data_IF_052149774631
#
_entry.id   IF_052149774631
#
_cell.length_a   1.000
_cell.length_b   1.000
_cell.length_c   1.000
_cell.angle_alpha   90.00
_cell.angle_beta   90.00
_cell.angle_gamma   90.00
#
_symmetry.space_group_name_H-M   'P 1'
#
loop_
_entity.id
_entity.type
_entity.pdbx_description
1 polymer ?
#
# COMPACT_ATOMS: atom_id res chain seq x y z
N UNK A 1 -5.33 -28.65 -3.55
CA UNK A 1 -6.85 -28.42 -2.84
C UNK A 1 -7.53 -26.77 -2.77
N UNK A 2 -8.15 -26.03 -3.43
CA UNK A 2 -8.38 -24.83 -3.00
C UNK A 2 -8.05 -24.17 -1.78
N UNK A 3 -7.05 -23.00 -0.98
CA UNK A 3 -7.37 -22.63 0.31
C UNK A 3 -8.79 -22.40 0.72
N UNK A 4 -9.29 -22.78 1.75
CA UNK A 4 -10.56 -22.53 2.33
C UNK A 4 -10.96 -21.38 3.63
N UNK A 5 -9.87 -21.37 3.89
CA UNK A 5 -9.56 -20.48 5.49
C UNK A 5 -8.36 -20.02 5.41
N UNK A 6 -7.89 -19.02 6.15
CA UNK A 6 -6.39 -18.64 7.01
C UNK A 6 -5.61 -19.64 7.31
N UNK A 7 -6.47 -20.41 8.38
CA UNK A 7 -5.69 -21.69 8.45
C UNK A 7 -5.12 -22.56 7.96
N UNK A 8 -5.74 -22.69 6.67
CA UNK A 8 -4.66 -23.56 5.64
C UNK A 8 -3.53 -23.03 4.87
N UNK A 9 -3.26 -22.13 5.49
CA UNK A 9 -2.11 -21.50 5.29
C UNK A 9 -0.91 -21.09 5.79
N UNK A 10 0.33 -21.74 6.55
CA UNK A 10 1.10 -20.52 7.55
C UNK A 10 0.62 -19.23 7.48
N UNK A 11 0.84 -18.64 8.90
CA UNK A 11 1.07 -17.25 9.18
C UNK A 11 1.66 -16.41 9.01
N UNK A 12 1.32 -14.79 8.40
CA UNK A 12 2.42 -13.90 7.79
C UNK A 12 3.82 -14.24 8.07
N UNK A 13 3.78 -13.88 9.54
CA UNK A 13 5.45 -14.08 10.08
C UNK A 13 6.83 -14.80 9.84
N UNK A 14 5.46 -16.46 9.98
CA UNK A 14 6.75 -17.71 9.58
C UNK A 14 6.96 -17.32 7.70
N UNK A 15 5.64 -17.07 7.38
CA UNK A 15 5.83 -16.50 5.84
C UNK A 15 6.95 -15.66 5.01
N UNK A 16 7.03 -14.51 5.86
CA UNK A 16 8.36 -13.50 5.57
C UNK A 16 9.27 -14.15 5.92
N UNK A 17 9.72 -14.79 7.22
CA UNK A 17 11.07 -15.57 7.37
C UNK A 17 11.54 -16.39 6.95
N UNK A 18 10.80 -17.36 6.47
CA UNK A 18 10.90 -18.27 5.65
C UNK A 18 11.48 -17.93 4.26
N UNK A 19 10.57 -16.84 3.50
CA UNK A 19 11.07 -16.00 2.38
C UNK A 19 12.55 -15.31 2.44
N UNK A 20 12.41 -14.28 3.64
CA UNK A 20 13.48 -13.33 3.58
C UNK A 20 15.12 -14.33 3.94
N UNK A 21 14.63 -15.20 4.69
CA UNK A 21 16.05 -16.23 5.24
C UNK A 21 16.42 -17.17 3.80
N UNK A 22 15.10 -17.15 2.65
CA UNK A 22 16.16 -18.03 1.47
C UNK A 22 16.57 -16.99 0.87
N UNK A 23 16.62 -16.10 0.79
CA UNK A 23 16.77 -14.57 -0.53
C UNK A 23 17.89 -14.64 -0.18
N UNK A 24 18.70 -13.75 -0.82
CA UNK A 24 20.09 -13.42 -1.06
C UNK A 24 19.99 -12.32 -0.17
N UNK A 25 21.10 -11.76 0.57
CA UNK A 25 21.43 -10.75 1.08
C UNK A 25 21.00 -8.94 0.26
N UNK A 26 20.31 -8.39 0.46
CA UNK A 26 20.03 -7.14 0.21
C UNK A 26 19.51 -6.89 -1.69
N UNK A 27 18.72 -8.31 -1.33
CA UNK A 27 17.68 -8.22 -2.94
C UNK A 27 16.37 -8.47 -2.79
N UNK A 28 15.96 -8.76 -1.73
CA UNK A 28 14.42 -8.23 -1.26
C UNK A 28 14.06 -6.99 -1.50
N UNK A 29 12.43 -6.86 -2.02
CA UNK A 29 12.10 -5.14 -2.20
C UNK A 29 10.40 -5.71 -1.98
N UNK A 30 9.73 -5.11 -0.45
CA UNK A 30 8.50 -5.20 -0.29
C UNK A 30 7.59 -4.51 -0.76
N UNK A 31 6.86 -4.70 -1.22
CA UNK A 31 5.53 -3.87 -1.43
C UNK A 31 4.48 -4.05 -0.24
N UNK A 32 4.38 -3.00 0.34
CA UNK A 32 3.42 -2.64 1.28
C UNK A 32 1.82 -2.30 1.04
N UNK A 33 0.83 -2.82 0.42
CA UNK A 33 -0.28 -2.17 -0.31
C UNK A 33 -1.42 -2.65 0.46
N UNK A 34 -1.23 -2.50 2.06
CA UNK A 34 -2.14 -2.67 3.16
C UNK A 34 -1.79 -2.32 4.48
N UNK A 35 -2.47 -2.68 5.76
CA UNK A 35 -2.15 -1.93 7.35
C UNK A 35 -0.66 -2.96 7.48
N UNK A 36 -0.07 -2.12 8.11
CA UNK A 36 1.49 -2.29 8.53
C UNK A 36 1.28 -3.69 9.06
N UNK A 37 0.31 -4.27 9.87
CA UNK A 37 0.48 -5.53 10.75
C UNK A 37 1.36 -6.35 10.50
N UNK A 38 1.62 -6.98 9.53
CA UNK A 38 2.52 -7.92 8.92
C UNK A 38 3.84 -8.09 9.00
N UNK A 39 4.16 -6.30 8.69
CA UNK A 39 5.76 -5.82 8.90
C UNK A 39 5.98 -5.46 10.13
N UNK A 40 5.31 -4.85 11.17
CA UNK A 40 5.41 -5.01 12.76
C UNK A 40 5.74 -6.24 13.42
N UNK A 41 4.56 -7.27 13.30
CA UNK A 41 4.80 -8.44 13.37
C UNK A 41 6.29 -9.25 13.14
N UNK A 42 6.76 -9.03 12.03
CA UNK A 42 7.86 -9.45 11.78
C UNK A 42 8.96 -8.21 12.11
N UNK A 43 8.90 -7.38 12.11
CA UNK A 43 10.10 -6.97 12.94
C UNK A 43 10.34 -6.91 14.24
N UNK A 44 9.18 -7.09 15.08
CA UNK A 44 9.01 -7.65 16.33
C UNK A 44 9.41 -9.36 16.78
N UNK A 45 9.62 -10.57 16.09
CA UNK A 45 9.75 -11.48 15.78
C UNK A 45 11.01 -12.10 16.43
N UNK A 46 11.16 -13.12 17.43
CA UNK A 46 12.35 -13.26 17.64
C UNK A 46 13.20 -14.48 16.53
N UNK A 47 13.88 -14.84 16.77
CA UNK A 47 14.73 -16.12 15.89
C UNK A 47 13.88 -17.29 16.17
N UNK A 48 13.81 -17.62 14.95
CA UNK A 48 13.16 -19.17 14.80
C UNK A 48 14.08 -20.14 14.25
N UNK A 49 13.63 -21.45 13.39
CA UNK A 49 14.31 -22.51 13.17
C UNK A 49 14.48 -22.35 11.30
N UNK A 50 13.88 -20.96 11.07
CA UNK A 50 14.08 -20.60 9.87
C UNK A 50 15.57 -19.50 9.75
N UNK A 51 15.97 -18.78 10.51
CA UNK A 51 17.02 -18.04 10.99
C UNK A 51 17.11 -17.73 11.86
N UNK A 52 18.67 -17.89 12.46
CA UNK A 52 19.14 -17.17 14.35
C UNK A 52 18.83 -15.73 14.15
N UNK A 53 18.63 -14.89 13.26
CA UNK A 53 18.49 -13.45 13.22
C UNK A 53 16.83 -13.37 13.53
N UNK A 54 17.16 -12.27 14.82
CA UNK A 54 15.36 -12.13 14.70
C UNK A 54 14.93 -10.85 13.59
N UNK A 55 14.10 -10.40 13.44
CA UNK A 55 13.15 -9.86 12.97
C UNK A 55 13.65 -8.79 11.93
N UNK A 56 13.96 -7.96 13.19
CA UNK A 56 15.00 -6.71 12.68
C UNK A 56 16.20 -6.54 12.20
N UNK A 57 17.16 -7.97 12.19
CA UNK A 57 18.30 -8.10 11.85
C UNK A 57 17.96 -9.04 10.41
N UNK A 58 16.68 -9.52 10.50
CA UNK A 58 16.90 -10.36 9.11
C UNK A 58 16.82 -9.49 7.80
N UNK A 59 15.41 -8.41 8.50
CA UNK A 59 15.20 -7.37 7.36
C UNK A 59 16.26 -6.73 7.12
N UNK A 60 16.83 -6.26 8.29
CA UNK A 60 18.26 -5.62 8.09
C UNK A 60 19.03 -5.98 6.66
N UNK A 61 19.28 -7.53 6.54
CA UNK A 61 19.91 -8.12 6.03
C UNK A 61 19.47 -8.61 4.75
N UNK A 62 18.29 -8.74 4.72
CA UNK A 62 17.48 -9.42 3.52
C UNK A 62 16.92 -8.29 2.33
N UNK A 63 16.56 -7.15 3.21
CA UNK A 63 15.85 -6.46 2.81
C UNK A 63 16.80 -5.13 2.34
N UNK A 64 16.36 -4.75 0.96
CA UNK A 64 17.17 -3.72 0.08
C UNK A 64 16.17 -2.52 0.38
N UNK A 65 14.58 -2.32 0.28
CA UNK A 65 13.76 -1.02 -0.06
C UNK A 65 12.28 -1.97 0.43
N UNK A 66 11.41 -1.48 1.05
CA UNK A 66 10.01 -1.20 1.43
C UNK A 66 9.12 0.12 0.47
N UNK A 67 8.44 -0.59 -0.35
CA UNK A 67 7.34 1.03 -0.90
C UNK A 67 6.14 0.57 0.16
N UNK A 68 5.65 1.55 0.54
CA UNK A 68 4.11 1.54 0.76
C UNK A 68 3.24 2.54 0.42
N UNK A 69 1.94 1.88 0.14
CA UNK A 69 1.15 2.43 -0.34
C UNK A 69 0.46 3.43 0.33
N UNK A 70 0.97 4.68 0.52
CA UNK A 70 0.27 5.57 1.58
C UNK A 70 1.60 6.63 1.93
N UNK A 71 1.26 7.29 2.47
CA UNK A 71 2.19 8.45 3.08
C UNK A 71 1.12 9.62 2.98
N UNK A 72 1.20 10.33 3.69
CA UNK A 72 1.09 11.92 3.71
C UNK A 72 1.72 13.01 3.04
N UNK A 73 2.26 13.95 1.72
CA UNK A 73 2.97 14.88 1.79
C UNK A 73 2.46 16.16 1.79
N UNK A 74 2.17 16.76 2.77
CA UNK A 74 1.31 18.05 3.42
C UNK A 74 1.86 18.86 2.31
N UNK A 75 3.20 19.06 1.77
CA UNK A 75 3.25 20.04 0.74
C UNK A 75 2.88 19.59 -0.90
N UNK A 76 1.94 18.85 -1.08
CA UNK A 76 1.58 18.35 -2.16
C UNK A 76 0.00 18.74 -2.11
N UNK A 77 -0.69 19.14 -1.04
CA UNK A 77 -1.76 19.24 -1.14
C UNK A 77 -2.15 21.19 -0.43
N UNK A 78 -3.32 21.58 -0.79
CA UNK A 78 -3.68 22.93 -0.74
C UNK A 78 -4.56 22.93 0.33
N UNK A 79 -4.75 23.71 1.18
CA UNK A 79 -5.42 23.74 2.25
C UNK A 79 -7.11 23.16 2.62
N UNK A 80 -7.41 23.84 0.93
CA UNK A 80 -8.41 23.18 0.64
C UNK A 80 -8.95 21.38 0.16
N UNK A 81 -7.75 20.87 -0.11
CA UNK A 81 -7.21 19.65 -0.18
C UNK A 81 -7.29 18.75 1.43
N UNK A 82 -6.50 19.46 2.01
CA UNK A 82 -6.19 19.01 3.30
C UNK A 82 -7.96 18.95 4.29
N UNK A 83 -8.45 19.93 3.92
CA UNK A 83 -9.88 20.12 4.20
C UNK A 83 -11.03 19.02 3.63
N UNK A 84 -10.97 18.44 2.73
CA UNK A 84 -11.92 17.94 1.68
C UNK A 84 -11.04 16.41 1.42
N UNK A 85 -10.26 16.24 1.53
CA UNK A 85 -9.69 14.73 0.55
C UNK A 85 -9.06 13.88 2.11
N UNK A 86 -8.43 14.08 3.36
CA UNK A 86 -7.87 13.96 4.21
C UNK A 86 -8.00 13.87 5.19
N UNK A 87 -8.62 12.15 5.36
CA UNK A 87 -8.76 12.11 6.87
C UNK A 87 -7.42 12.07 8.05
N UNK A 88 -7.21 13.21 8.61
CA UNK A 88 -6.43 12.70 10.06
C UNK A 88 -5.69 11.84 9.74
N UNK A 89 -6.02 10.64 9.54
CA UNK A 89 -5.27 9.36 9.20
C UNK A 89 -5.52 8.62 7.88
N UNK A 90 -4.52 8.56 6.69
CA UNK A 90 -4.33 8.04 5.80
C UNK A 90 -4.86 6.07 5.51
N UNK A 91 -5.83 5.82 4.73
CA UNK A 91 -6.25 4.11 5.35
C UNK A 91 -5.54 3.46 5.61
N UNK A 92 -4.45 3.31 5.20
CA UNK A 92 -3.71 2.20 5.54
C UNK A 92 -3.02 2.72 6.76
N UNK A 93 -2.59 3.85 6.71
CA UNK A 93 -1.84 4.14 8.10
C UNK A 93 -2.54 4.71 9.50
N UNK A 94 -3.78 4.66 9.43
CA UNK A 94 -5.11 4.99 9.98
C UNK A 94 -5.83 3.81 10.43
N UNK A 95 -5.22 2.31 9.93
CA UNK A 95 -6.11 1.46 10.14
C UNK A 95 -7.69 1.17 9.67
N UNK A 96 -8.07 2.03 8.39
CA UNK A 96 -9.46 1.96 8.20
C UNK A 96 -10.24 2.94 8.63
N UNK A 97 -9.84 3.65 10.20
CA UNK A 97 -10.67 4.10 11.11
C UNK A 97 -12.01 4.78 10.61
N UNK A 98 -11.43 5.77 10.25
CA UNK A 98 -12.71 6.68 8.99
C UNK A 98 -13.63 5.47 8.09
N UNK A 99 -13.48 4.15 7.88
CA UNK A 99 -14.19 3.56 6.76
C UNK A 99 -15.29 1.99 7.37
N UNK A 100 -14.00 1.59 8.24
CA UNK A 100 -14.58 0.38 9.01
C UNK A 100 -15.00 0.92 10.50
N UNK A 101 -15.32 2.19 10.47
CA UNK A 101 -15.22 2.49 12.12
C UNK A 101 -13.96 1.99 12.92
N UNK A 102 -14.11 2.06 14.77
CA UNK A 102 -13.60 1.68 15.43
C UNK A 102 -12.91 0.18 15.83
N UNK A 103 -13.73 -0.87 14.60
CA UNK A 103 -14.35 -2.04 14.32
C UNK A 103 -12.34 -2.91 13.75
N UNK A 104 -11.90 -2.37 13.66
CA UNK A 104 -10.56 -2.97 13.92
C UNK A 104 -9.44 -2.99 14.54
N UNK A 105 -9.61 -3.62 15.44
CA UNK A 105 -8.52 -3.45 16.42
C UNK A 105 -7.40 -4.55 15.95
N UNK A 106 -6.16 -4.31 16.59
CA UNK A 106 -5.16 -4.62 16.41
C UNK A 106 -3.66 -4.32 15.42
N UNK A 107 -4.25 -3.15 14.88
CA UNK A 107 -3.31 -2.54 13.70
C UNK A 107 -3.19 -1.00 13.80
N UNK A 108 -3.22 -0.84 15.06
CA UNK A 108 -3.33 0.77 15.81
C UNK A 108 -2.22 1.00 16.15
N UNK A 109 -1.12 1.94 16.00
CA UNK A 109 0.26 1.96 15.86
C UNK A 109 1.14 1.24 14.94
N UNK A 110 0.55 0.27 14.63
CA UNK A 110 1.54 -0.47 13.91
C UNK A 110 2.38 0.06 13.07
N UNK A 111 1.79 1.07 12.14
CA UNK A 111 2.63 1.72 11.12
C UNK A 111 3.85 2.78 11.57
N UNK A 112 2.96 3.06 12.93
CA UNK A 112 4.32 4.26 13.33
C UNK A 112 5.20 3.46 13.78
N UNK A 113 5.05 2.16 14.23
CA UNK A 113 6.32 1.67 14.50
C UNK A 113 7.64 0.89 13.50
N UNK A 114 6.92 0.25 12.71
CA UNK A 114 7.14 0.13 11.30
C UNK A 114 8.07 0.93 10.87
N UNK A 115 7.88 2.00 10.52
CA UNK A 115 8.56 3.35 10.10
C UNK A 115 9.30 3.72 11.12
N UNK A 116 9.38 3.96 12.41
CA UNK A 116 10.37 4.02 13.15
C UNK A 116 11.52 3.21 13.56
N UNK A 117 10.57 2.12 13.30
CA UNK A 117 11.81 0.74 13.51
C UNK A 117 13.04 -0.27 11.96
N UNK A 118 11.96 0.88 11.22
CA UNK A 118 12.92 0.24 10.01
C UNK A 118 14.50 -0.12 10.01
N UNK A 119 14.82 -0.73 9.83
CA UNK A 119 16.36 -0.47 9.57
C UNK A 119 17.07 0.27 8.89
N UNK A 120 18.01 1.08 9.18
CA UNK A 120 18.64 2.69 8.75
C UNK A 120 19.06 2.08 7.22
N UNK A 121 19.76 1.01 6.62
CA UNK A 121 19.77 0.63 5.56
C UNK A 121 18.83 0.13 4.52
N UNK A 122 17.72 -0.15 4.92
CA UNK A 122 15.93 -0.22 4.17
C UNK A 122 16.07 1.38 3.82
N UNK A 123 15.99 1.24 2.39
CA UNK A 123 15.10 2.38 1.70
C UNK A 123 13.70 2.40 2.04
N UNK A 124 13.16 3.24 2.54
CA UNK A 124 11.75 3.48 2.17
C UNK A 124 11.03 4.47 1.59
N UNK A 125 9.76 4.10 0.88
CA UNK A 125 9.21 4.82 -0.10
C UNK A 125 7.61 4.95 -0.14
N UNK A 126 7.24 5.77 0.26
CA UNK A 126 5.82 6.10 0.27
C UNK A 126 5.17 6.58 -1.17
N UNK A 127 4.19 6.05 -1.43
CA UNK A 127 3.83 6.56 -2.76
C UNK A 127 2.25 6.45 -2.51
N UNK A 128 1.11 7.33 -2.93
CA UNK A 128 -0.03 7.81 -3.35
C UNK A 128 -0.53 7.73 -4.44
N UNK A 129 0.66 7.42 -5.48
CA UNK A 129 0.45 7.10 -7.13
C UNK A 129 -1.14 6.50 -7.39
N UNK A 130 -1.60 5.30 -6.28
CA UNK A 130 -2.66 4.84 -6.79
C UNK A 130 -3.85 5.60 -6.60
N UNK A 131 -3.59 6.52 -6.24
CA UNK A 131 -5.01 8.04 -6.43
C UNK A 131 -5.21 8.24 -7.78
N UNK A 132 -3.73 8.46 -8.20
CA UNK A 132 -3.49 9.40 -9.55
C UNK A 132 -3.89 8.60 -10.83
N UNK A 133 -3.36 7.21 -10.87
CA UNK A 133 -3.73 6.38 -11.69
C UNK A 133 -4.15 4.76 -11.81
N UNK A 134 -5.52 5.10 -12.06
CA UNK A 134 -6.57 4.00 -12.05
C UNK A 134 -5.89 2.91 -12.42
N UNK A 135 -5.73 1.68 -12.44
CA UNK A 135 -5.45 0.37 -13.12
C UNK A 135 -6.62 -0.67 -13.01
N UNK A 136 -6.44 -1.39 -14.50
CA UNK A 136 -7.67 -2.39 -14.55
C UNK A 136 -8.30 -2.17 -15.49
N UNK A 137 -7.93 -0.90 -15.68
CA UNK A 137 -9.15 -0.30 -17.35
C UNK A 137 -9.24 -1.60 -18.23
N UNK A 138 -7.73 -2.32 -18.50
CA UNK A 138 -7.53 -3.06 -19.78
C UNK A 138 -8.66 -4.06 -19.51
N UNK A 139 -9.09 -4.84 -18.31
CA UNK A 139 -9.49 -6.04 -17.99
C UNK A 139 -11.18 -5.80 -18.56
N UNK A 140 -11.91 -4.57 -19.20
CA UNK A 140 -12.85 -4.45 -19.92
C UNK A 140 -12.87 -4.39 -20.99
N UNK A 141 -11.24 -4.55 -21.84
CA UNK A 141 -11.13 -4.75 -23.49
C UNK A 141 -10.58 -6.14 -23.53
N UNK A 142 -9.72 -6.14 -22.57
CA UNK A 142 -8.90 -7.79 -23.05
C UNK A 142 -9.04 -8.92 -22.39
N UNK A 143 -9.98 -8.57 -21.18
CA UNK A 143 -10.28 -9.84 -20.60
C UNK A 143 -12.29 -10.46 -20.51
N UNK A 144 -12.14 -11.62 -21.19
CA UNK A 144 -13.61 -12.29 -21.22
C UNK A 144 -14.41 -12.15 -20.04
N UNK A 145 -15.69 -11.55 -20.64
CA UNK A 145 -16.90 -11.45 -19.62
C UNK A 145 -16.35 -12.42 -18.44
N UNK A 146 -16.36 -14.32 -18.72
CA UNK A 146 -15.86 -14.68 -17.98
C UNK A 146 -14.89 -14.92 -16.97
N UNK A 147 -13.80 -14.05 -17.39
CA UNK A 147 -12.92 -13.58 -15.73
C UNK A 147 -13.19 -13.02 -14.81
N UNK A 148 -13.10 -13.65 -14.09
CA UNK A 148 -13.52 -13.10 -12.77
C UNK A 148 -12.49 -11.65 -12.45
N UNK A 149 -11.89 -12.03 -12.32
CA UNK A 149 -11.01 -10.54 -12.17
C UNK A 149 -11.18 -9.11 -13.15
N UNK A 150 -11.83 -9.14 -13.99
CA UNK A 150 -12.76 -8.66 -14.69
C UNK A 150 -14.25 -7.93 -14.34
N UNK A 151 -14.81 -9.19 -13.64
CA UNK A 151 -16.67 -9.13 -12.95
C UNK A 151 -16.02 -8.67 -11.86
N UNK A 152 -15.16 -8.99 -10.81
CA UNK A 152 -14.63 -8.18 -9.58
C UNK A 152 -14.04 -6.57 -10.13
N UNK A 153 -13.70 -5.83 -10.98
CA UNK A 153 -13.49 -5.07 -11.71
C UNK A 153 -15.06 -3.85 -11.63
N UNK A 154 -15.74 -4.94 -12.79
CA UNK A 154 -17.02 -4.56 -12.89
C UNK A 154 -17.83 -4.33 -11.62
N UNK A 155 -18.07 -4.86 -10.70
CA UNK A 155 -18.76 -5.22 -9.52
C UNK A 155 -18.40 -3.47 -8.78
N UNK A 156 -17.03 -3.83 -8.43
CA UNK A 156 -16.51 -2.55 -7.66
C UNK A 156 -16.58 -1.23 -8.54
N UNK A 157 -16.57 -1.11 -9.75
CA UNK A 157 -17.11 0.13 -10.43
C UNK A 157 -18.23 0.20 -10.53
N UNK A 158 -19.27 -0.59 -10.07
CA UNK A 158 -20.86 -0.41 -10.53
C UNK A 158 -21.32 0.08 -8.86
N UNK A 159 -20.54 -0.85 -7.68
CA UNK A 159 -20.89 -0.23 -6.18
C UNK A 159 -20.33 0.94 -6.03
N UNK A 160 -19.39 2.05 -6.98
CA UNK A 160 -18.55 3.31 -7.10
C UNK A 160 -19.49 4.03 -7.65
N UNK A 161 -20.27 4.25 -8.50
CA UNK A 161 -21.20 4.28 -9.30
C UNK A 161 -20.51 5.34 -10.55
N UNK A 162 -19.51 4.51 -11.04
CA UNK A 162 -18.36 4.51 -11.78
C UNK A 162 -18.60 3.90 -13.19
N UNK A 163 -18.90 4.46 -14.44
CA UNK A 163 -19.43 3.68 -15.49
C UNK A 163 -18.24 2.81 -15.77
N UNK A 164 -18.98 1.71 -16.83
CA UNK A 164 -18.17 0.59 -17.06
C UNK A 164 -18.14 0.40 -18.26
N UNK A 165 -17.28 1.24 -19.09
CA UNK A 165 -16.58 1.32 -20.21
C UNK A 165 -15.34 1.05 -20.75
N UNK A 166 -15.32 0.01 -21.95
CA UNK A 166 -14.00 -0.43 -22.41
C UNK A 166 -13.02 0.32 -22.68
N UNK A 167 -13.58 1.59 -23.51
CA UNK A 167 -12.83 2.76 -23.36
C UNK A 167 -13.01 3.84 -22.36
N UNK A 168 -12.24 3.94 -21.55
CA UNK A 168 -12.31 5.24 -20.66
C UNK A 168 -12.03 6.33 -21.08
N UNK A 169 -13.17 7.22 -21.84
CA UNK A 169 -12.72 8.48 -22.28
C UNK A 169 -11.80 9.33 -21.43
N UNK A 170 -10.72 9.41 -22.37
CA UNK A 170 -9.12 10.02 -21.89
C UNK A 170 -9.30 10.33 -20.60
N UNK A 171 -8.87 9.39 -19.68
CA UNK A 171 -8.51 9.95 -17.87
C UNK A 171 -9.35 11.10 -17.92
N UNK A 172 -10.72 11.31 -17.17
CA UNK A 172 -11.59 12.00 -16.84
C UNK A 172 -12.79 11.14 -16.03
N UNK A 173 -13.82 11.37 -15.13
CA UNK A 173 -13.68 12.05 -14.10
C UNK A 173 -13.86 11.59 -12.50
N UNK A 174 -12.53 11.31 -11.72
CA UNK A 174 -12.77 11.23 -10.12
C UNK A 174 -13.19 12.99 -9.86
N UNK A 175 -13.89 13.46 -10.63
CA UNK A 175 -14.51 14.84 -10.82
C UNK A 175 -15.79 15.56 -10.82
N UNK A 176 -16.71 14.54 -9.96
CA UNK A 176 -18.02 14.73 -9.39
C UNK A 176 -17.51 15.80 -8.38
N UNK A 177 -16.15 15.46 -7.72
CA UNK A 177 -16.50 16.17 -6.54
C UNK A 177 -15.30 17.67 -6.69
N UNK A 178 -14.59 18.08 -8.05
CA UNK A 178 -13.23 18.81 -7.68
C UNK A 178 -13.46 19.54 -9.66
N UNK A 179 -13.33 20.76 -9.14
CA UNK A 179 -13.16 21.58 -10.48
C UNK A 179 -11.12 21.88 -10.53
N UNK A 180 -11.12 21.80 -11.96
CA UNK A 180 -9.99 21.62 -12.47
C UNK A 180 -9.24 22.99 -12.61
N UNK A 181 -7.88 23.36 -12.56
CA UNK A 181 -7.13 22.93 -13.70
C UNK A 181 -5.18 22.48 -13.23
N UNK A 182 -4.95 21.65 -14.15
CA UNK A 182 -3.60 21.01 -13.97
C UNK A 182 -2.74 21.33 -14.81
N UNK A 183 -1.99 22.06 -15.03
CA UNK A 183 -0.92 22.52 -15.37
C UNK A 183 0.19 22.56 -14.30
N UNK A 184 0.60 22.42 -13.59
CA UNK A 184 1.55 22.68 -12.26
C UNK A 184 2.45 21.41 -12.24
N UNK A 185 1.66 20.74 -12.38
CA UNK A 185 2.55 19.20 -11.18
C UNK A 185 3.88 18.27 -11.74
N UNK A 186 4.11 18.78 -13.49
CA UNK A 186 5.26 18.42 -13.67
C UNK A 186 6.76 18.79 -13.84
N UNK A 187 6.46 19.48 -12.88
CA UNK A 187 7.87 20.52 -12.34
C UNK A 187 8.15 19.55 -11.04
N UNK A 188 9.74 18.63 -11.23
CA UNK A 188 10.56 17.99 -10.33
C UNK A 188 10.94 19.33 -9.14
N UNK A 189 10.73 19.22 -7.84
CA UNK A 189 11.18 20.49 -6.99
C UNK A 189 12.25 19.36 -6.45
N UNK A 190 13.58 19.50 -6.37
CA UNK A 190 14.71 19.43 -5.61
C UNK A 190 14.68 20.05 -4.07
N UNK A 191 14.51 19.18 -3.46
CA UNK A 191 14.66 19.60 -2.11
C UNK A 191 16.24 20.30 -1.89
N UNK A 192 16.29 21.24 -1.06
CA UNK A 192 17.78 21.76 -0.47
C UNK A 192 18.42 21.16 0.36
N UNK A 193 19.62 21.06 0.21
CA UNK A 193 20.51 20.57 1.19
C UNK A 193 20.65 21.53 2.25
N UNK A 194 20.28 21.19 3.47
CA UNK A 194 20.73 21.73 4.92
C UNK A 194 22.03 21.86 4.78
N UNK A 195 22.29 23.14 5.11
CA UNK A 195 23.81 23.37 5.67
C UNK A 195 23.35 23.44 7.06
#
# INVERSE_FOLDING_TARGET
APVKSSSDVADAVHTYRSALASAADGTVAIAAIGFATNLDALLRSPPDATSHLNGTELVARKVRRVVYQGGWYAARHTPRDLQRRVPADEFNWGCGRRWFGPSLVGCEGTAAYVVSHMPPNVEQIFSEVGLLFPTGGRLLQCAPRTSPCRRALETTLREWGQAISPHPANGLLLTSLLPSPLDSLLTPHRLPRHQ
#
